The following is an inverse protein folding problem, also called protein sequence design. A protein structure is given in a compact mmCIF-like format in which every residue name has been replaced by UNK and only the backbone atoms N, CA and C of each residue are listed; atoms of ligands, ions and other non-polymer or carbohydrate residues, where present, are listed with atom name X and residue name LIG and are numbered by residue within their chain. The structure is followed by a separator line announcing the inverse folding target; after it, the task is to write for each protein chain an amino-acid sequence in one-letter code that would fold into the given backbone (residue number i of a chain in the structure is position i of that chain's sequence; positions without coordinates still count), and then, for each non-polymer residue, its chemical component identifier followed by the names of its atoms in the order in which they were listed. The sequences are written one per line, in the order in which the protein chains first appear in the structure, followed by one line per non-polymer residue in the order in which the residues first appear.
data_IF_080643610087
#
_entry.id   IF_080643610087
#
_cell.length_a   1.000
_cell.length_b   1.000
_cell.length_c   1.000
_cell.angle_alpha   90.00
_cell.angle_beta   90.00
_cell.angle_gamma   90.00
#
_symmetry.space_group_name_H-M   'P 1'
#
loop_
_entity.id
_entity.type
_entity.pdbx_description
1 polymer ?
#
# COMPACT_ATOMS: atom_id res chain seq x y z
N UNK A 1 -2.74 22.94 -14.91
CA UNK A 1 -2.59 21.87 -13.88
C UNK A 1 -1.48 20.87 -15.03
N UNK A 2 0.01 21.04 -14.70
CA UNK A 2 0.95 20.43 -15.77
C UNK A 2 1.03 18.58 -15.20
N UNK A 3 0.79 18.13 -16.38
CA UNK A 3 0.89 16.42 -16.71
C UNK A 3 1.79 15.68 -15.32
N UNK A 4 3.11 16.83 -15.18
CA UNK A 4 4.15 16.68 -14.45
C UNK A 4 3.72 16.53 -13.11
N UNK A 5 2.88 17.65 -12.62
CA UNK A 5 2.73 17.85 -11.45
C UNK A 5 1.97 16.33 -10.90
N UNK A 6 0.81 15.77 -11.86
CA UNK A 6 0.19 14.71 -11.26
C UNK A 6 1.23 13.09 -11.08
N UNK A 7 1.83 13.41 -12.42
CA UNK A 7 2.93 11.88 -12.42
C UNK A 7 3.33 12.06 -11.10
N UNK A 8 4.28 13.14 -10.70
CA UNK A 8 4.79 13.47 -9.23
C UNK A 8 3.88 13.11 -8.06
N UNK A 9 2.78 13.39 -7.99
CA UNK A 9 1.92 13.13 -7.16
C UNK A 9 1.48 11.25 -6.76
N UNK A 10 1.64 11.05 -7.84
CA UNK A 10 0.99 9.72 -8.39
C UNK A 10 2.53 8.72 -7.45
N UNK A 11 3.79 9.03 -8.37
CA UNK A 11 4.97 8.72 -7.63
C UNK A 11 5.15 8.70 -6.37
N UNK A 12 4.59 9.94 -5.62
CA UNK A 12 4.53 9.91 -4.14
C UNK A 12 3.38 9.32 -3.41
N UNK A 13 2.50 8.94 -3.69
CA UNK A 13 1.76 8.31 -3.07
C UNK A 13 2.24 6.83 -3.11
N UNK A 14 2.58 6.38 -4.44
CA UNK A 14 2.98 4.93 -4.57
C UNK A 14 4.38 4.75 -3.52
N UNK A 15 5.15 5.43 -3.40
CA UNK A 15 5.81 5.49 -2.28
C UNK A 15 5.53 5.62 -0.68
N UNK A 16 4.23 6.47 -0.51
CA UNK A 16 3.74 6.15 0.91
C UNK A 16 3.34 5.07 1.04
N UNK A 17 2.53 4.30 0.36
CA UNK A 17 1.84 3.04 0.58
C UNK A 17 2.75 2.18 0.78
N UNK A 18 3.64 2.05 0.47
CA UNK A 18 4.95 1.28 0.25
C UNK A 18 5.10 1.43 1.77
N UNK A 19 5.63 2.47 2.31
CA UNK A 19 6.39 2.51 3.10
C UNK A 19 5.21 2.48 4.75
N UNK A 20 3.85 2.85 4.18
CA UNK A 20 3.00 2.46 5.48
C UNK A 20 2.81 1.35 5.84
N UNK A 21 2.73 0.44 4.39
CA UNK A 21 2.77 -1.22 4.32
C UNK A 21 3.97 -1.48 5.07
N UNK A 22 5.03 -1.51 4.78
CA UNK A 22 6.18 -1.73 5.72
C UNK A 22 6.14 -1.55 6.89
N UNK A 23 5.57 -0.50 7.51
CA UNK A 23 5.69 -0.31 9.04
C UNK A 23 4.28 -1.01 9.44
N UNK A 24 3.22 -1.81 8.66
CA UNK A 24 2.39 -2.29 9.41
C UNK A 24 2.66 -3.56 9.41
N UNK A 25 3.74 -4.11 8.31
CA UNK A 25 3.82 -5.27 8.87
C UNK A 25 4.60 -5.01 9.70
N UNK A 26 5.73 -4.37 9.73
CA UNK A 26 6.84 -4.68 10.95
C UNK A 26 5.93 -4.23 12.26
N UNK A 27 4.82 -4.04 12.34
CA UNK A 27 3.93 -4.09 13.76
C UNK A 27 3.29 -5.52 13.84
N UNK A 28 2.64 -6.17 12.61
CA UNK A 28 2.03 -7.26 13.32
C UNK A 28 3.31 -8.04 13.18
N UNK A 29 4.10 -8.11 12.53
CA UNK A 29 5.48 -9.22 12.85
C UNK A 29 5.96 -9.43 14.17
N UNK A 30 5.17 -8.14 15.26
CA UNK A 30 5.78 -9.27 16.73
C UNK A 30 4.40 -9.71 17.32
N UNK A 31 3.40 -9.92 16.56
CA UNK A 31 2.31 -11.08 16.99
C UNK A 31 1.82 -12.08 16.23
N UNK A 32 2.31 -11.69 14.63
CA UNK A 32 1.91 -13.07 13.87
C UNK A 32 2.70 -13.37 13.15
N UNK A 33 2.31 -14.49 12.89
CA UNK A 33 3.31 -14.97 11.47
C UNK A 33 3.37 -14.33 10.10
N UNK A 34 4.57 -14.76 9.52
CA UNK A 34 4.97 -13.25 8.42
C UNK A 34 3.45 -13.65 7.48
N UNK A 35 3.39 -14.40 6.45
CA UNK A 35 1.93 -14.67 6.11
C UNK A 35 0.71 -13.74 6.38
N UNK A 36 0.27 -13.87 7.63
CA UNK A 36 -0.69 -13.50 8.18
C UNK A 36 -0.24 -11.93 8.76
N UNK A 37 0.68 -11.79 8.72
CA UNK A 37 1.14 -10.30 8.81
C UNK A 37 1.10 -9.48 7.83
N UNK A 38 1.57 -10.14 6.58
CA UNK A 38 1.69 -9.51 5.34
C UNK A 38 0.33 -9.47 4.82
N UNK A 39 -0.96 -10.24 5.25
CA UNK A 39 -2.49 -10.43 4.94
C UNK A 39 -3.11 -9.36 5.26
N UNK A 40 -3.09 -8.80 7.23
CA UNK A 40 -3.95 -7.77 8.07
C UNK A 40 -2.80 -6.82 7.47
N UNK A 41 -1.17 -6.49 7.00
CA UNK A 41 -1.17 -5.25 6.53
C UNK A 41 -2.15 -4.45 5.63
N UNK A 42 -1.59 -5.59 4.31
CA UNK A 42 -2.90 -5.64 3.36
C UNK A 42 -4.36 -4.93 3.65
N UNK A 43 -4.60 -5.69 4.44
CA UNK A 43 -6.33 -5.59 3.97
C UNK A 43 -6.61 -4.04 5.16
N UNK A 44 -5.56 -4.04 6.02
CA UNK A 44 -5.56 -2.49 6.84
C UNK A 44 -5.49 -1.36 5.89
N UNK A 45 -4.49 -1.46 5.29
CA UNK A 45 -3.86 -0.47 4.44
C UNK A 45 -4.92 -0.27 3.21
N UNK A 46 -5.58 -1.51 2.50
CA UNK A 46 -6.73 -1.38 1.52
C UNK A 46 -7.81 -0.52 2.03
N UNK A 47 -8.39 -0.74 4.00
CA UNK A 47 -9.46 -0.12 4.30
C UNK A 47 -8.89 1.65 4.61
N UNK A 48 -7.92 1.77 4.82
CA UNK A 48 -7.01 2.68 5.27
C UNK A 48 -7.34 3.66 3.51
N UNK A 49 -7.06 3.34 2.26
CA UNK A 49 -6.90 4.20 0.98
C UNK A 49 -8.10 4.13 1.00
N UNK A 50 -9.02 3.02 1.20
CA UNK A 50 -10.60 3.01 0.54
C UNK A 50 -11.31 4.30 1.42
N UNK A 51 -11.59 4.27 2.51
CA UNK A 51 -11.89 5.25 3.40
C UNK A 51 -11.29 6.52 3.44
N UNK A 52 -9.88 7.14 3.36
CA UNK A 52 -9.21 8.01 3.65
C UNK A 52 -9.42 9.03 1.82
N UNK A 53 -8.83 8.00 0.95
CA UNK A 53 -8.74 8.85 -0.28
C UNK A 53 -9.95 9.86 -0.74
N UNK A 54 -10.95 9.17 -0.37
CA UNK A 54 -12.05 10.37 -0.88
C UNK A 54 -12.22 11.87 0.04
N UNK A 55 -11.69 11.38 1.04
CA UNK A 55 -11.77 13.43 1.81
C UNK A 55 -10.02 13.68 1.90
N UNK A 56 -9.07 13.00 1.00
CA UNK A 56 -8.03 13.56 0.95
C UNK A 56 -8.38 15.07 -0.49
N UNK A 57 -8.81 16.12 -0.49
CA UNK A 57 -9.18 16.98 -1.24
C UNK A 57 -8.62 17.33 -2.26
N UNK A 58 -7.01 16.94 -2.12
CA UNK A 58 -6.02 17.42 -3.11
C UNK A 58 -5.56 15.57 -3.97
N UNK A 59 -6.37 14.69 -4.27
CA UNK A 59 -6.08 13.81 -5.01
C UNK A 59 -7.37 13.38 -6.16
N UNK A 60 -7.55 14.40 -6.77
CA UNK A 60 -8.59 14.09 -8.23
C UNK A 60 -9.08 12.64 -8.65
N UNK A 61 -8.46 11.81 -8.33
CA UNK A 61 -8.05 10.46 -8.72
C UNK A 61 -8.97 9.23 -8.03
N UNK A 62 -9.73 8.49 -8.80
CA UNK A 62 -10.44 7.58 -8.39
C UNK A 62 -9.23 7.00 -7.11
N UNK A 63 -9.72 6.38 -6.04
CA UNK A 63 -9.28 5.35 -5.05
C UNK A 63 -8.79 4.27 -5.67
N UNK A 64 -8.89 3.36 -7.02
CA UNK A 64 -8.90 2.64 -7.56
C UNK A 64 -7.36 2.90 -8.33
N UNK A 65 -6.96 4.13 -8.36
CA UNK A 65 -5.42 4.26 -9.15
C UNK A 65 -4.21 3.41 -8.23
N UNK A 66 -4.86 3.75 -6.90
CA UNK A 66 -3.61 3.23 -5.42
C UNK A 66 -3.75 1.40 -5.37
N UNK A 67 -4.71 1.07 -5.84
CA UNK A 67 -5.24 -0.12 -5.70
C UNK A 67 -3.90 -1.28 -6.34
N UNK A 68 -3.27 -0.64 -7.29
CA UNK A 68 -2.62 -1.49 -8.15
C UNK A 68 -0.89 -1.64 -7.62
N UNK A 69 -0.62 -0.25 -6.68
CA UNK A 69 0.38 -0.05 -5.59
C UNK A 69 0.36 -1.60 -4.71
N UNK A 70 -0.97 -1.21 -4.23
CA UNK A 70 -0.99 -2.47 -2.84
C UNK A 70 -0.92 -3.65 -3.45
N UNK A 71 -1.71 -3.91 -4.19
CA UNK A 71 -1.49 -5.56 -4.76
C UNK A 71 -0.10 -5.39 -5.38
N UNK A 72 0.68 -5.06 -5.87
CA UNK A 72 2.29 -5.33 -6.55
C UNK A 72 2.86 -5.35 -4.88
N UNK A 73 2.72 -4.59 -4.17
CA UNK A 73 3.32 -4.79 -2.82
C UNK A 73 2.71 -6.05 -2.06
N UNK A 74 1.88 -6.47 -1.92
CA UNK A 74 1.12 -7.71 -1.77
C UNK A 74 1.69 -8.67 -2.01
N UNK A 75 1.36 -9.10 -3.38
CA UNK A 75 1.72 -10.21 -4.44
C UNK A 75 3.67 -10.11 -4.19
N UNK A 76 4.36 -9.08 -4.37
CA UNK A 76 5.57 -8.88 -3.50
C UNK A 76 6.26 -9.78 -2.40
N UNK A 77 5.53 -9.00 -1.51
CA UNK A 77 6.01 -9.72 -0.15
C UNK A 77 5.60 -10.98 0.67
N UNK A 78 4.54 -11.51 -0.30
CA UNK A 78 4.38 -12.62 -0.02
C UNK A 78 5.18 -13.84 -1.25
N UNK A 79 5.78 -13.49 -2.38
CA UNK A 79 6.35 -13.87 -2.85
C UNK A 79 7.80 -13.95 -2.09
N UNK A 80 8.26 -13.10 -1.75
CA UNK A 80 9.49 -13.17 -0.75
C UNK A 80 9.62 -14.10 0.50
N UNK A 81 8.30 -14.35 1.07
CA UNK A 81 8.56 -14.95 1.90
C UNK A 81 8.36 -16.60 1.23
N UNK A 82 7.44 -16.88 0.65
CA UNK A 82 7.66 -18.05 -0.12
C UNK A 82 8.97 -18.66 -0.84
N UNK A 83 9.63 -18.04 -1.06
CA UNK A 83 11.38 -18.47 -1.77
C UNK A 83 11.69 -19.81 -1.01
N UNK A 84 11.95 -20.51 -1.51
CA UNK A 84 12.90 -21.72 -0.95
C UNK A 84 14.61 -20.72 -0.90
N UNK A 85 14.71 -20.79 0.97
CA UNK A 85 16.13 -20.07 1.00
C UNK A 85 16.86 -21.24 0.48
#
# INVERSE_FOLDING_TARGET
MSAFIYILEFVVSYILIFFLFKILNKIFLKKFNDITSVIFSFVLLGFLIFFIAPFVYSFPYPVFIYFPALIIIFIYNLYEISKPT
#
